data_IF_772032164176
#
_entry.id   IF_772032164176
#
_cell.length_a   1.000
_cell.length_b   1.000
_cell.length_c   1.000
_cell.angle_alpha   90.00
_cell.angle_beta   90.00
_cell.angle_gamma   90.00
#
_symmetry.space_group_name_H-M   'P 1'
#
loop_
_entity.id
_entity.type
_entity.pdbx_description
1 polymer ?
#
# COMPACT_ATOMS: atom_id res chain seq x y z
N UNK A 1 24.98 1.19 10.96
CA UNK A 1 23.67 2.01 11.76
C UNK A 1 23.19 0.77 11.89
N UNK A 2 22.48 0.18 11.65
CA UNK A 2 21.38 -0.27 11.71
C UNK A 2 21.79 -1.40 13.43
N UNK A 3 23.26 -2.23 13.25
CA UNK A 3 23.68 -2.70 14.05
C UNK A 3 23.84 -2.28 15.44
N UNK A 4 24.78 -0.83 15.00
CA UNK A 4 25.13 -0.01 15.47
C UNK A 4 24.32 0.71 16.90
N UNK A 5 22.82 0.67 16.52
CA UNK A 5 21.98 1.52 16.79
C UNK A 5 20.96 0.25 17.64
N UNK A 6 20.44 -0.96 17.35
CA UNK A 6 19.32 -1.66 17.48
C UNK A 6 20.06 -3.06 17.86
N UNK A 7 21.72 -3.14 17.24
CA UNK A 7 22.11 -4.74 17.62
C UNK A 7 21.03 -5.98 16.80
N UNK A 8 20.48 -5.20 15.70
CA UNK A 8 19.93 -6.28 15.01
C UNK A 8 19.91 -5.21 13.44
N UNK A 9 19.51 -6.91 12.36
CA UNK A 9 20.31 -6.50 10.82
C UNK A 9 18.79 -5.44 10.51
N UNK A 10 19.42 -4.67 8.96
CA UNK A 10 18.65 -4.23 8.57
C UNK A 10 17.33 -4.65 8.25
N UNK A 11 16.23 -3.66 7.87
CA UNK A 11 14.89 -4.72 7.50
C UNK A 11 14.74 -4.00 6.14
N UNK A 12 14.45 -4.88 4.93
CA UNK A 12 14.66 -4.43 3.57
C UNK A 12 12.72 -4.78 3.44
N UNK A 13 12.12 -3.48 3.73
CA UNK A 13 10.50 -3.83 3.13
C UNK A 13 10.16 -3.82 1.54
N UNK A 14 9.49 -5.34 1.84
CA UNK A 14 9.63 -5.35 0.02
C UNK A 14 8.13 -5.02 -0.32
N UNK A 15 7.53 -4.25 -0.85
CA UNK A 15 5.93 -4.42 -1.36
C UNK A 15 5.53 -5.01 -2.98
N UNK A 16 6.51 -5.58 -3.47
CA UNK A 16 6.15 -6.13 -4.86
C UNK A 16 6.36 -5.10 -5.97
N UNK A 17 6.84 -4.03 -5.36
CA UNK A 17 6.94 -2.95 -6.60
C UNK A 17 8.07 -2.68 -7.17
N UNK A 18 7.92 -1.87 -8.01
CA UNK A 18 9.60 -1.84 -8.70
C UNK A 18 10.59 -1.32 -7.81
N UNK A 19 9.84 0.04 -7.08
CA UNK A 19 10.96 0.39 -6.04
C UNK A 19 11.59 -0.13 -4.89
N UNK A 20 10.38 -1.15 -4.32
CA UNK A 20 10.95 -2.16 -3.23
C UNK A 20 12.13 -3.08 -4.15
N UNK A 21 11.87 -3.61 -5.07
CA UNK A 21 12.51 -4.58 -5.91
C UNK A 21 14.66 -3.49 -6.44
N UNK A 22 14.24 -2.92 -6.55
CA UNK A 22 15.34 -1.37 -6.50
C UNK A 22 16.14 -1.63 -5.12
N UNK A 23 15.50 -1.46 -4.53
CA UNK A 23 15.83 -0.92 -2.77
C UNK A 23 16.85 -2.67 -2.24
N UNK A 24 15.87 -3.72 -3.25
CA UNK A 24 16.02 -5.08 -2.39
C UNK A 24 17.47 -5.22 -2.88
N UNK A 25 17.22 -5.09 -4.41
CA UNK A 25 18.77 -5.42 -4.96
C UNK A 25 20.32 -4.56 -4.57
N UNK A 26 20.00 -3.21 -4.36
CA UNK A 26 20.78 -2.24 -3.58
C UNK A 26 21.63 -2.72 -2.48
N UNK A 27 20.82 -3.10 -1.46
CA UNK A 27 20.87 -3.85 -0.13
C UNK A 27 21.90 -5.22 -0.11
N UNK A 28 21.15 -6.14 -1.35
CA UNK A 28 22.06 -7.15 -1.56
C UNK A 28 23.35 -6.75 -2.46
N UNK A 29 23.69 -5.82 -2.96
CA UNK A 29 25.02 -5.61 -3.38
C UNK A 29 25.66 -4.60 -2.28
N UNK A 30 24.66 -4.02 -1.31
CA UNK A 30 26.45 -3.56 -0.45
C UNK A 30 26.45 -4.82 0.59
N UNK A 31 26.01 -5.90 0.62
CA UNK A 31 26.86 -6.88 1.02
C UNK A 31 26.18 -6.37 2.86
N UNK A 32 25.42 -5.54 3.29
CA UNK A 32 24.82 -5.25 4.44
C UNK A 32 24.12 -6.50 5.32
N UNK A 33 24.19 -6.93 6.60
CA UNK A 33 23.24 -7.87 6.45
C UNK A 33 21.99 -7.33 7.02
N UNK A 34 21.04 -8.11 6.25
CA UNK A 34 19.23 -7.59 6.18
C UNK A 34 18.45 -9.11 6.27
N UNK A 35 17.33 -8.21 6.62
CA UNK A 35 16.63 -9.19 6.44
C UNK A 35 15.25 -8.73 5.62
N UNK A 36 14.40 -9.76 4.98
CA UNK A 36 13.47 -9.03 4.31
C UNK A 36 11.92 -8.79 5.16
N UNK A 37 11.44 -8.19 4.66
CA UNK A 37 9.81 -7.77 5.32
C UNK A 37 8.77 -7.81 4.82
N UNK A 38 7.71 -8.30 4.58
CA UNK A 38 6.36 -7.90 3.50
C UNK A 38 5.50 -7.69 4.23
N UNK A 39 4.84 -6.61 4.55
CA UNK A 39 3.70 -5.90 5.13
C UNK A 39 1.84 -6.67 4.06
N UNK A 40 1.26 -8.42 4.58
CA UNK A 40 0.35 -8.29 3.68
C UNK A 40 -1.08 -7.62 4.00
N UNK A 41 -1.52 -7.05 2.89
CA UNK A 41 -3.07 -6.08 2.99
C UNK A 41 -4.04 -6.89 2.86
N UNK A 42 -3.99 -8.04 2.59
CA UNK A 42 -4.97 -9.12 1.85
C UNK A 42 -5.87 -8.72 0.95
N UNK A 43 -5.76 -7.39 0.64
CA UNK A 43 -6.23 -6.57 -0.76
C UNK A 43 -5.24 -6.66 -2.02
N UNK A 44 -3.85 -6.82 -1.27
CA UNK A 44 -2.89 -6.97 -2.79
C UNK A 44 -3.27 -7.72 -4.26
N UNK A 45 -3.17 -8.03 -4.76
CA UNK A 45 -3.03 -8.75 -6.39
C UNK A 45 -2.70 -10.16 -6.25
N UNK A 46 -3.32 -11.07 -6.71
CA UNK A 46 -2.65 -12.16 -6.37
C UNK A 46 -0.98 -12.20 -7.27
N UNK A 47 -0.75 -12.18 -8.24
CA UNK A 47 0.33 -12.12 -9.21
C UNK A 47 1.09 -11.08 -8.29
N UNK A 48 1.49 -10.19 -7.47
CA UNK A 48 1.70 -9.52 -6.53
C UNK A 48 2.25 -10.66 -5.44
N UNK A 49 1.34 -11.49 -4.61
CA UNK A 49 1.20 -12.36 -3.68
C UNK A 49 2.36 -13.45 -3.74
N UNK A 50 2.44 -14.01 -5.87
CA UNK A 50 2.75 -14.98 -6.04
C UNK A 50 4.21 -14.66 -6.30
N UNK A 51 4.66 -13.53 -6.50
CA UNK A 51 5.93 -12.75 -6.90
C UNK A 51 6.65 -12.32 -5.87
N UNK A 52 6.06 -12.16 -4.53
CA UNK A 52 6.90 -11.90 -3.37
C UNK A 52 6.89 -13.47 -2.78
N UNK A 53 6.64 -14.11 -2.74
CA UNK A 53 6.62 -15.75 -2.33
C UNK A 53 7.72 -15.88 -2.83
N UNK A 54 7.48 -15.79 -4.25
CA UNK A 54 8.86 -16.67 -5.34
C UNK A 54 10.77 -16.24 -5.14
N UNK A 55 10.06 -14.35 -4.61
CA UNK A 55 11.27 -13.70 -4.35
C UNK A 55 12.09 -13.85 -2.94
N UNK A 56 10.83 -14.36 -1.93
CA UNK A 56 11.54 -14.63 -0.75
C UNK A 56 11.92 -16.02 -0.76
N UNK A 57 11.33 -17.12 -1.21
CA UNK A 57 12.03 -18.48 -1.17
C UNK A 57 13.51 -18.29 -1.96
N UNK A 58 13.53 -17.57 -2.65
CA UNK A 58 15.13 -17.39 -3.38
C UNK A 58 15.88 -16.91 -2.59
N UNK A 59 15.46 -15.87 -1.71
CA UNK A 59 15.90 -15.02 -0.74
C UNK A 59 16.49 -16.19 0.85
N UNK A 60 15.22 -16.89 1.11
CA UNK A 60 15.61 -18.12 2.48
C UNK A 60 16.40 -19.20 1.89
N UNK A 61 16.59 -19.60 0.55
CA UNK A 61 17.82 -20.31 0.16
C UNK A 61 18.98 -19.71 -0.22
N UNK A 62 19.31 -18.13 0.04
CA UNK A 62 20.22 -17.54 0.07
C UNK A 62 20.93 -17.41 1.51
N UNK A 63 20.41 -17.78 2.58
CA UNK A 63 20.77 -17.71 3.91
C UNK A 63 19.79 -16.79 4.18
N UNK A 64 18.88 -15.70 3.54
CA UNK A 64 18.51 -14.46 4.60
C UNK A 64 16.67 -14.50 5.41
N UNK A 65 16.96 -13.88 6.33
CA UNK A 65 15.20 -14.27 6.94
C UNK A 65 14.34 -13.26 6.12
N UNK A 66 13.20 -14.16 5.66
CA UNK A 66 12.38 -13.66 5.33
C UNK A 66 11.35 -13.60 6.66
N UNK A 67 10.29 -12.27 6.00
CA UNK A 67 9.08 -12.61 6.99
C UNK A 67 7.69 -12.02 6.44
N UNK A 68 6.70 -12.30 6.59
CA UNK A 68 5.50 -11.87 6.09
C UNK A 68 4.33 -11.89 7.36
N UNK A 69 4.08 -10.68 7.17
CA UNK A 69 3.42 -9.66 8.59
C UNK A 69 1.89 -9.56 8.10
N UNK A 70 1.14 -10.26 8.90
CA UNK A 70 -0.45 -10.51 9.08
C UNK A 70 -1.00 -9.05 9.47
N UNK A 71 -1.61 -8.73 9.31
CA UNK A 71 -2.42 -7.58 9.91
C UNK A 71 -3.48 -7.95 11.29
N UNK A 72 -3.36 -7.51 12.26
CA UNK A 72 -3.65 -7.47 13.28
C UNK A 72 -4.55 -6.21 13.99
N UNK A 73 -5.47 -6.28 14.48
CA UNK A 73 -6.48 -4.95 15.14
C UNK A 73 -7.24 -5.35 16.09
N UNK A 74 -6.80 -4.45 17.04
CA UNK A 74 -7.66 -5.37 18.16
C UNK A 74 -7.78 -6.23 18.77
N UNK A 75 -6.29 -6.84 18.68
CA UNK A 75 -5.65 -8.17 19.22
C UNK A 75 -6.14 -9.59 18.35
N UNK A 76 -6.70 -8.99 17.04
CA UNK A 76 -7.72 -10.26 16.52
C UNK A 76 -6.74 -9.59 14.94
N UNK A 77 -6.68 -10.75 14.54
CA UNK A 77 -6.57 -11.49 12.67
C UNK A 77 -7.68 -10.29 12.01
N UNK A 78 -6.98 -9.79 11.13
CA UNK A 78 -8.00 -8.70 10.19
C UNK A 78 -7.91 -8.68 8.83
N UNK A 79 -8.59 -8.82 8.11
CA UNK A 79 -8.86 -8.10 6.15
C UNK A 79 -9.22 -7.04 6.16
N UNK A 80 -9.10 -6.41 5.49
CA UNK A 80 -9.69 -5.29 4.39
C UNK A 80 -11.12 -5.58 4.75
N UNK A 81 -11.54 -6.80 4.53
CA UNK A 81 -12.99 -6.68 4.79
C UNK A 81 -13.45 -6.52 5.34
N UNK A 82 -13.03 -7.45 6.67
CA UNK A 82 -13.43 -6.93 8.20
C UNK A 82 -13.17 -5.99 8.77
N UNK A 83 -11.89 -5.19 8.17
CA UNK A 83 -11.69 -3.88 8.56
C UNK A 83 -12.73 -3.04 8.26
N UNK A 84 -12.95 -3.09 7.01
CA UNK A 84 -14.27 -1.94 6.41
C UNK A 84 -15.85 -1.69 7.83
N UNK A 85 -16.37 -2.87 7.84
CA UNK A 85 -17.19 -3.08 8.95
C UNK A 85 -16.61 -2.39 10.41
N UNK A 86 -16.10 -2.67 11.08
CA UNK A 86 -15.18 -2.81 12.06
C UNK A 86 -14.66 -0.77 12.28
N UNK A 87 -14.09 -0.20 11.19
CA UNK A 87 -14.25 1.59 11.35
C UNK A 87 -15.65 2.08 10.64
N UNK A 88 -16.52 1.26 10.24
CA UNK A 88 -17.73 1.90 9.66
C UNK A 88 -17.49 2.89 8.88
N UNK A 89 -16.40 2.88 8.25
CA UNK A 89 -15.92 3.94 6.82
C UNK A 89 -15.36 3.06 5.89
N UNK A 90 -16.10 3.75 4.36
CA UNK A 90 -15.30 2.94 3.32
C UNK A 90 -13.43 4.04 3.38
N UNK A 91 -12.43 2.92 3.17
CA UNK A 91 -11.25 3.84 2.58
C UNK A 91 -11.49 4.56 1.57
N UNK A 92 -11.37 6.13 1.61
CA UNK A 92 -10.67 6.91 0.81
C UNK A 92 -9.26 7.39 0.64
N UNK A 93 -9.21 8.44 -0.46
CA UNK A 93 -8.07 9.05 -0.97
C UNK A 93 -7.77 10.09 0.68
N UNK A 94 -8.40 11.00 1.10
CA UNK A 94 -8.01 11.41 2.55
C UNK A 94 -7.93 10.58 3.53
N UNK A 95 -9.24 9.38 3.98
CA UNK A 95 -9.27 8.52 4.84
C UNK A 95 -8.61 6.98 4.77
N UNK A 96 -7.32 7.03 5.26
CA UNK A 96 -5.87 5.67 4.41
C UNK A 96 -5.79 5.02 5.94
N UNK A 97 -6.57 5.16 6.72
CA UNK A 97 -6.75 3.73 7.90
C UNK A 97 -6.21 2.44 7.42
N UNK A 98 -6.49 2.47 6.50
CA UNK A 98 -6.11 0.58 5.82
C UNK A 98 -4.69 0.58 5.86
N UNK A 99 -4.10 1.64 5.13
CA UNK A 99 -2.38 1.46 4.70
C UNK A 99 -1.88 1.78 6.69
N UNK A 100 -2.51 2.74 7.17
CA UNK A 100 -1.79 2.05 9.17
C UNK A 100 -2.23 0.76 9.82
N UNK A 101 -3.36 0.64 9.26
CA UNK A 101 -3.43 -0.60 10.11
C UNK A 101 -2.77 -1.65 9.42
N UNK A 102 -2.61 -1.60 8.11
CA UNK A 102 -2.34 -3.08 7.16
C UNK A 102 -0.84 -3.19 6.50
N UNK A 103 -0.64 -1.55 6.39
CA UNK A 103 0.92 -1.70 5.97
C UNK A 103 1.70 -1.17 7.12
N UNK A 104 1.73 -0.03 7.83
CA UNK A 104 2.45 0.64 8.69
C UNK A 104 3.02 -0.02 9.67
N UNK A 105 2.17 -0.62 10.32
CA UNK A 105 2.21 -1.52 11.72
C UNK A 105 3.20 -2.16 11.79
N UNK A 106 3.99 -2.25 10.86
CA UNK A 106 5.61 -3.51 10.48
C UNK A 106 6.75 -2.44 11.32
N UNK A 107 7.56 -2.96 11.84
CA UNK A 107 9.10 -2.66 11.76
C UNK A 107 9.55 -1.75 12.67
N UNK A 108 8.16 -1.51 13.97
CA UNK A 108 8.75 -0.92 15.62
C UNK A 108 10.22 -1.34 15.79
N UNK A 109 10.75 -0.60 16.34
CA UNK A 109 11.65 -0.55 16.79
C UNK A 109 13.12 -1.24 16.19
N UNK A 110 12.81 -1.13 14.88
CA UNK A 110 14.05 -1.01 14.10
C UNK A 110 14.54 -0.35 12.77
N UNK A 111 15.52 -0.16 12.08
CA UNK A 111 16.33 0.38 10.93
C UNK A 111 15.34 -0.18 9.61
N UNK A 112 14.55 0.51 9.53
CA UNK A 112 14.12 -0.14 7.68
C UNK A 112 14.40 0.81 6.36
N UNK A 113 14.21 -0.21 5.44
CA UNK A 113 14.42 1.07 4.11
C UNK A 113 13.25 0.88 3.12
N UNK A 114 12.58 1.82 2.54
CA UNK A 114 11.76 2.15 1.98
C UNK A 114 11.90 2.68 0.57
N UNK A 115 11.39 1.93 -0.70
CA UNK A 115 11.38 2.49 -1.75
C UNK A 115 10.90 4.38 -1.99
N UNK A 116 11.05 4.96 -0.92
CA UNK A 116 9.77 5.90 -1.43
C UNK A 116 10.75 7.40 -2.00
N UNK A 117 10.08 7.93 -2.81
CA UNK A 117 10.82 8.66 -3.86
C UNK A 117 10.16 9.97 -3.78
N UNK A 118 11.05 10.91 -3.93
CA UNK A 118 10.56 12.37 -4.39
C UNK A 118 9.85 13.04 -5.62
N UNK A 119 10.04 11.84 -6.61
CA UNK A 119 9.74 11.71 -7.90
C UNK A 119 7.75 11.34 -8.08
N UNK A 120 7.20 10.59 -6.92
CA UNK A 120 6.05 10.10 -6.74
C UNK A 120 4.99 11.29 -6.39
N UNK A 121 5.51 12.46 -5.44
CA UNK A 121 4.63 13.49 -5.26
C UNK A 121 5.52 14.70 -4.73
N UNK A 122 5.06 16.03 -4.81
CA UNK A 122 5.31 17.53 -4.91
C UNK A 122 5.58 17.27 -3.36
N UNK A 123 5.18 17.38 -2.47
CA UNK A 123 4.46 16.78 -0.99
C UNK A 123 6.40 16.15 -0.44
N UNK A 124 6.28 14.88 -1.18
CA UNK A 124 7.13 14.01 -0.85
C UNK A 124 8.58 15.46 -1.01
N UNK A 125 8.68 15.37 -2.03
CA UNK A 125 9.97 16.31 -2.16
C UNK A 125 10.50 17.74 -1.48
N UNK A 126 9.37 18.08 -0.45
CA UNK A 126 9.36 19.16 0.81
C UNK A 126 9.79 18.01 1.93
N UNK A 127 9.25 17.09 2.33
CA UNK A 127 8.89 16.88 3.73
C UNK A 127 9.22 15.03 3.99
N UNK A 128 10.27 14.58 2.47
CA UNK A 128 11.05 13.30 3.08
C UNK A 128 12.38 13.51 2.57
N UNK A 129 13.04 12.79 3.70
CA UNK A 129 14.66 13.01 3.33
C UNK A 129 14.96 11.42 3.27
N UNK A 130 16.58 11.15 2.63
CA UNK A 130 16.94 10.13 2.65
C UNK A 130 16.62 8.67 4.29
N UNK A 131 17.06 9.93 5.13
CA UNK A 131 17.01 9.38 6.68
C UNK A 131 16.23 10.02 7.22
N UNK A 132 15.28 8.96 8.21
CA UNK A 132 13.75 9.77 8.96
C UNK A 132 13.72 8.74 9.99
N UNK A 133 13.48 9.17 11.34
CA UNK A 133 13.35 9.20 12.83
C UNK A 133 11.54 9.63 13.02
N UNK A 134 10.97 7.87 13.13
CA UNK A 134 9.56 8.36 13.49
C UNK A 134 9.94 7.84 14.87
N UNK A 135 9.26 8.86 15.34
CA UNK A 135 8.74 8.61 17.12
C UNK A 135 7.77 8.49 17.19
N UNK A 136 6.79 7.86 17.65
CA UNK A 136 5.41 7.92 18.33
C UNK A 136 5.36 8.78 18.98
N UNK A 137 4.24 9.88 18.45
CA UNK A 137 3.47 11.13 19.46
C UNK A 137 4.65 12.66 18.82
N UNK A 138 6.06 12.22 18.20
CA UNK A 138 7.01 13.38 18.21
C UNK A 138 6.62 14.26 16.63
N UNK A 139 7.17 15.57 16.98
CA UNK A 139 6.82 16.09 15.69
C UNK A 139 8.34 15.50 14.93
N UNK A 140 7.75 15.21 13.32
CA UNK A 140 8.87 14.60 12.45
C UNK A 140 9.72 15.82 12.32
N UNK A 141 10.87 15.17 12.78
CA UNK A 141 12.14 15.35 12.14
C UNK A 141 12.35 14.72 10.90
N UNK A 142 12.39 14.99 9.54
CA UNK A 142 13.52 14.65 8.49
C UNK A 142 14.86 15.17 8.56
N UNK A 143 15.63 14.49 8.90
CA UNK A 143 16.66 15.42 8.57
C UNK A 143 17.35 14.82 7.21
N UNK A 144 17.35 16.01 6.33
CA UNK A 144 18.11 15.89 5.16
C UNK A 144 19.54 16.48 4.87
N UNK A 145 20.18 15.46 5.19
CA UNK A 145 21.73 15.58 5.03
C UNK A 145 22.22 16.66 3.98
N UNK A 146 22.18 17.70 4.29
CA UNK A 146 22.92 18.59 3.23
C UNK A 146 24.91 18.36 3.06
N UNK A 147 24.90 18.82 2.13
CA UNK A 147 26.00 17.31 1.32
C UNK A 147 27.35 18.00 2.10
N UNK A 148 27.38 18.46 3.50
CA UNK A 148 28.24 18.97 4.23
C UNK A 148 28.78 17.90 4.90
N UNK A 149 29.66 17.14 4.71
CA UNK A 149 30.54 16.07 5.16
C UNK A 149 31.60 16.60 6.24
N UNK A 150 30.76 17.04 7.43
CA UNK A 150 32.13 17.45 8.47
C UNK A 150 31.88 15.75 9.02
N UNK A 151 33.14 15.36 9.45
CA UNK A 151 32.66 13.59 9.98
C UNK A 151 32.58 13.86 11.39
N UNK A 152 32.32 14.80 12.33
CA UNK A 152 31.94 14.75 13.30
C UNK A 152 30.09 14.63 13.57
N UNK A 153 29.34 15.62 12.52
CA UNK A 153 27.82 15.06 12.48
C UNK A 153 27.26 13.45 12.48
N UNK A 154 26.61 13.19 13.95
CA UNK A 154 26.02 11.43 13.64
C UNK A 154 24.68 11.53 12.72
N UNK A 155 24.64 10.94 12.05
CA UNK A 155 23.58 11.02 11.32
C UNK A 155 22.18 10.69 11.79
N UNK A 156 22.33 9.95 12.95
CA UNK A 156 20.80 10.75 14.00
C UNK A 156 21.97 11.33 15.67
N UNK A 157 21.02 12.26 16.09
CA UNK A 157 21.48 12.84 17.25
C UNK A 157 20.56 11.69 17.86
N UNK A 158 22.00 11.77 18.95
CA UNK A 158 21.50 10.36 20.05
C UNK A 158 20.74 10.41 20.87
N UNK A 159 18.84 10.67 20.05
CA UNK A 159 18.15 10.38 20.74
C UNK A 159 18.28 8.56 20.18
N UNK A 160 18.24 7.96 21.75
CA UNK A 160 18.37 6.42 21.81
C UNK A 160 16.95 6.12 21.93
N UNK A 161 15.86 6.85 21.08
CA UNK A 161 14.41 6.58 21.68
C UNK A 161 14.42 5.26 20.89
N UNK A 162 13.70 4.31 21.54
CA UNK A 162 13.33 2.91 20.49
C UNK A 162 12.28 3.42 19.76
N UNK A 163 12.59 4.11 18.89
CA UNK A 163 11.74 5.12 17.49
C UNK A 163 11.95 3.67 16.47
N UNK A 164 11.22 4.21 15.24
CA UNK A 164 11.32 3.47 14.14
C UNK A 164 12.58 4.48 12.65
N UNK A 165 13.58 3.83 12.43
CA UNK A 165 14.37 5.13 11.49
C UNK A 165 13.96 4.43 10.19
N UNK A 166 14.11 4.99 9.40
CA UNK A 166 13.36 4.61 7.61
C UNK A 166 15.01 5.47 7.26
N UNK A 167 15.00 4.92 5.83
CA UNK A 167 16.34 5.10 4.83
C UNK A 167 15.44 4.92 3.68
N UNK A 168 15.71 6.70 2.67
CA UNK A 168 14.96 5.93 1.49
C UNK A 168 16.12 6.19 0.86
N UNK A 169 16.87 5.01 0.06
CA UNK A 169 18.23 4.88 -0.51
C UNK A 169 18.09 5.23 -1.65
N UNK A 170 16.76 5.75 -2.92
CA UNK A 170 16.37 6.69 -3.77
C UNK A 170 16.06 7.52 -3.83
N UNK A 171 15.30 8.26 -3.19
CA UNK A 171 14.73 8.98 -2.61
C UNK A 171 14.76 9.98 -4.06
N UNK A 172 15.74 10.62 -4.65
CA UNK A 172 16.50 11.66 -5.22
C UNK A 172 15.92 10.77 -6.61
N UNK A 173 15.61 9.52 -7.17
CA UNK A 173 15.44 8.86 -8.25
C UNK A 173 14.39 9.09 -9.23
N UNK A 174 14.68 9.04 -10.57
CA UNK A 174 13.38 9.82 -11.14
C UNK A 174 13.21 8.27 -11.67
N UNK A 175 11.49 8.28 -11.64
CA UNK A 175 11.20 7.25 -12.60
C UNK A 175 12.00 6.51 -13.56
N UNK A 176 12.53 7.05 -14.59
CA UNK A 176 13.53 6.08 -15.59
C UNK A 176 14.49 5.72 -15.04
N UNK A 177 15.27 6.81 -14.15
CA UNK A 177 16.51 5.44 -13.77
C UNK A 177 16.55 4.64 -12.77
N UNK A 178 15.49 4.59 -12.35
CA UNK A 178 14.33 3.50 -11.54
C UNK A 178 14.23 2.50 -13.06
N UNK A 179 13.91 2.09 -14.06
CA UNK A 179 13.50 1.68 -14.84
C UNK A 179 14.73 1.20 -15.33
N UNK A 180 15.59 2.32 -15.89
CA UNK A 180 16.99 2.20 -16.66
C UNK A 180 17.83 0.80 -15.52
N UNK A 181 17.69 1.55 -14.23
CA UNK A 181 18.23 0.46 -13.41
C UNK A 181 18.20 -0.89 -13.19
N UNK A 182 17.08 -1.08 -13.31
CA UNK A 182 15.78 -2.49 -13.55
C UNK A 182 15.96 -3.02 -14.66
N UNK A 183 16.43 -2.89 -15.76
CA UNK A 183 16.52 -3.27 -16.97
C UNK A 183 18.20 -3.62 -17.23
N UNK A 184 19.12 -2.38 -16.86
CA UNK A 184 20.86 -3.09 -16.76
C UNK A 184 20.64 -4.54 -15.78
N UNK A 185 20.64 -4.22 -14.81
CA UNK A 185 20.52 -5.26 -13.63
C UNK A 185 19.44 -6.83 -13.84
N UNK A 186 18.91 -6.38 -14.94
CA UNK A 186 17.77 -7.76 -15.23
C UNK A 186 16.76 -8.22 -13.67
N UNK A 187 16.25 -7.35 -13.26
CA UNK A 187 15.95 -7.10 -11.82
C UNK A 187 14.50 -7.95 -11.76
N UNK A 188 14.05 -9.16 -11.38
CA UNK A 188 12.91 -9.44 -11.73
C UNK A 188 11.90 -8.60 -11.13
N UNK A 189 10.99 -8.04 -11.99
CA UNK A 189 9.30 -7.77 -11.77
C UNK A 189 8.49 -7.96 -11.61
N UNK A 190 7.54 -7.63 -10.84
CA UNK A 190 6.03 -7.97 -10.98
C UNK A 190 5.08 -8.36 -11.90
N UNK A 191 4.94 -9.33 -12.43
CA UNK A 191 4.11 -9.37 -13.74
C UNK A 191 2.93 -8.54 -13.86
N UNK A 192 1.86 -7.69 -13.09
CA UNK A 192 1.27 -6.94 -13.15
C UNK A 192 1.94 -5.50 -14.17
N UNK A 193 3.30 -5.39 -14.19
CA UNK A 193 3.83 -4.45 -14.89
C UNK A 193 3.86 -4.68 -16.45
N UNK A 194 4.07 -5.87 -16.65
CA UNK A 194 3.82 -6.51 -18.14
C UNK A 194 2.11 -6.86 -18.71
N UNK A 195 1.44 -6.71 -17.24
CA UNK A 195 0.17 -6.55 -17.98
C UNK A 195 -0.37 -4.67 -17.81
N UNK A 196 0.48 -3.96 -18.13
CA UNK A 196 0.16 -2.63 -18.52
C UNK A 196 -0.12 -1.77 -17.06
N UNK A 197 0.00 -2.19 -15.93
CA UNK A 197 0.20 -1.26 -14.73
C UNK A 197 1.39 -0.75 -14.49
N UNK A 198 0.94 0.82 -14.41
CA UNK A 198 1.97 1.57 -14.10
C UNK A 198 2.82 1.66 -12.41
N UNK A 199 1.79 1.02 -11.68
CA UNK A 199 1.70 1.17 -10.16
C UNK A 199 1.27 -0.04 -9.66
N UNK A 200 2.00 -0.91 -9.12
CA UNK A 200 1.64 -1.57 -7.92
C UNK A 200 0.88 -1.59 -6.56
N UNK A 201 -0.09 -1.93 -6.07
CA UNK A 201 -0.83 -1.74 -4.60
C UNK A 201 -2.16 -2.68 -4.21
N UNK A 202 -2.69 -2.22 -3.64
CA UNK A 202 -3.95 -3.32 -3.11
C UNK A 202 -4.95 -2.67 -4.33
N UNK A 203 -5.90 -3.95 -4.71
CA UNK A 203 -7.01 -3.88 -5.65
C UNK A 203 -7.66 -3.22 -4.99
N UNK A 204 -8.39 -2.09 -5.57
CA UNK A 204 -9.31 -1.30 -5.31
C UNK A 204 -8.63 0.13 -4.30
N UNK A 205 -7.67 0.14 -4.69
CA UNK A 205 -6.69 1.46 -3.56
C UNK A 205 -7.89 2.61 -4.42
N UNK A 206 -8.08 3.49 -3.31
CA UNK A 206 -8.74 5.24 -4.06
C UNK A 206 -7.57 5.95 -4.73
N UNK A 207 -6.39 5.64 -4.48
CA UNK A 207 -5.26 5.94 -4.64
C UNK A 207 -4.94 6.04 -6.47
N UNK A 208 -5.31 4.55 -7.05
CA UNK A 208 -5.51 4.14 -8.04
C UNK A 208 -6.05 5.08 -9.40
N UNK A 209 -6.93 5.52 -8.79
CA UNK A 209 -8.05 6.67 -9.48
C UNK A 209 -8.57 5.81 -10.59
N UNK A 210 -8.73 6.30 -11.81
CA UNK A 210 -9.70 5.38 -12.89
C UNK A 210 -9.27 4.58 -13.73
N UNK A 211 -7.83 3.60 -13.00
CA UNK A 211 -7.77 2.21 -13.24
C UNK A 211 -7.86 1.60 -12.04
N UNK A 212 -8.54 1.89 -10.85
CA UNK A 212 -9.40 1.09 -10.07
C UNK A 212 -10.75 -0.09 -10.75
N UNK A 213 -11.21 0.44 -11.87
CA UNK A 213 -12.62 0.10 -12.88
C UNK A 213 -11.71 -1.00 -13.76
N UNK A 214 -10.59 -0.93 -14.21
CA UNK A 214 -9.61 -1.76 -14.50
C UNK A 214 -8.81 -3.00 -13.66
N UNK A 215 -8.70 -2.67 -12.21
CA UNK A 215 -8.55 -3.30 -11.13
C UNK A 215 -9.59 -4.59 -11.45
N UNK A 216 -11.07 -4.07 -10.87
CA UNK A 216 -11.58 -4.94 -11.11
C UNK A 216 -12.62 -5.77 -11.75
N UNK A 217 -12.09 -5.40 -13.15
CA UNK A 217 -12.29 -6.32 -14.20
C UNK A 217 -11.34 -7.58 -14.47
N UNK A 218 -10.06 -7.01 -14.09
CA UNK A 218 -9.39 -8.52 -14.29
C UNK A 218 -9.60 -8.98 -12.81
N UNK A 219 -9.43 -8.58 -11.72
CA UNK A 219 -9.96 -8.93 -10.25
C UNK A 219 -11.56 -8.94 -9.76
N UNK A 220 -12.39 -9.65 -10.55
CA UNK A 220 -13.76 -9.60 -10.16
C UNK A 220 -14.07 -9.77 -8.60
N UNK A 221 -13.17 -10.98 -8.52
CA UNK A 221 -13.41 -11.33 -6.75
C UNK A 221 -13.29 -10.73 -5.46
N UNK A 222 -12.55 -9.24 -5.83
CA UNK A 222 -12.24 -8.21 -5.11
C UNK A 222 -13.39 -7.21 -5.30
N UNK A 223 -14.10 -6.89 -6.28
CA UNK A 223 -15.21 -6.33 -6.08
C UNK A 223 -16.47 -6.93 -5.44
N UNK A 224 -16.47 -7.81 -5.82
CA UNK A 224 -17.71 -8.82 -4.81
C UNK A 224 -17.06 -8.62 -2.98
N UNK A 225 -15.77 -8.65 -3.08
CA UNK A 225 -14.92 -8.58 -2.11
C UNK A 225 -15.65 -7.46 -1.00
N UNK A 226 -15.91 -6.13 -1.73
CA UNK A 226 -15.37 -4.65 -1.18
C UNK A 226 -17.38 -4.52 -1.62
N UNK A 227 -18.39 -4.87 -2.28
CA UNK A 227 -19.23 -5.14 -2.60
C UNK A 227 -20.38 -5.87 -1.26
N UNK A 228 -19.48 -6.99 -0.71
CA UNK A 228 -20.20 -7.51 0.33
C UNK A 228 -19.60 -6.68 1.85
N UNK A 229 -18.45 -6.07 1.96
CA UNK A 229 -17.93 -5.45 2.72
C UNK A 229 -18.80 -4.19 3.12
N UNK A 230 -19.31 -3.37 2.20
CA UNK A 230 -19.67 -2.40 2.16
C UNK A 230 -21.35 -2.41 2.41
N UNK A 231 -22.08 -3.95 1.83
CA UNK A 231 -23.51 -4.23 2.67
C UNK A 231 -23.52 -4.30 3.47
N UNK A 232 -21.99 -5.15 4.42
CA UNK A 232 -22.51 -5.31 6.47
C UNK A 232 -21.90 -3.81 6.72
N UNK A 233 -21.22 -2.91 6.54
CA UNK A 233 -21.16 -1.87 6.80
C UNK A 233 -22.60 -0.65 7.19
N UNK A 234 -23.19 -0.76 5.91
CA UNK A 234 -24.44 -0.25 5.70
C UNK A 234 -25.45 -0.82 6.83
N UNK A 235 -25.27 -2.04 7.03
CA UNK A 235 -26.34 -2.85 7.76
C UNK A 235 -26.03 -2.20 9.40
N UNK A 236 -24.59 -2.38 9.45
CA UNK A 236 -24.02 -1.78 10.94
C UNK A 236 -24.49 -0.66 11.30
N UNK A 237 -24.41 0.15 10.17
CA UNK A 237 -24.56 1.52 10.47
C UNK A 237 -25.98 1.81 11.09
N UNK A 238 -26.82 0.87 9.91
CA UNK A 238 -28.34 1.44 10.26
C UNK A 238 -28.34 1.11 11.85
N UNK A 239 -28.10 -0.14 12.27
CA UNK A 239 -28.21 -0.39 13.53
C UNK A 239 -27.72 0.32 14.30
N UNK A 240 -26.53 0.44 14.54
CA UNK A 240 -26.07 1.70 15.19
C UNK A 240 -26.45 3.68 15.26
N UNK A 241 -27.61 3.55 14.46
CA UNK A 241 -28.57 4.46 14.55
C UNK A 241 -27.82 5.76 13.72
N UNK A 242 -27.05 5.41 13.17
CA UNK A 242 -25.69 6.20 12.28
C UNK A 242 -26.66 6.36 10.47
N UNK A 243 -28.05 6.53 10.27
CA UNK A 243 -28.62 6.78 9.32
C UNK A 243 -28.20 7.99 8.77
N UNK A 244 -27.46 8.33 7.59
CA UNK A 244 -27.30 9.45 6.31
C UNK A 244 -28.53 9.24 5.96
N UNK A 245 -29.49 9.87 5.76
CA UNK A 245 -30.93 10.15 4.90
C UNK A 245 -30.48 10.60 3.51
N UNK A 246 -29.62 9.57 2.78
CA UNK A 246 -29.29 9.74 0.85
C UNK A 246 -28.52 8.23 0.26
N UNK A 247 -29.77 8.50 -0.36
CA UNK A 247 -30.18 7.52 -1.48
C UNK A 247 -28.83 6.70 -1.67
N UNK A 248 -27.77 7.40 -1.23
CA UNK A 248 -25.99 6.81 -1.57
C UNK A 248 -26.08 6.11 -0.38
N UNK A 249 -26.62 6.06 0.62
CA UNK A 249 -26.39 4.90 1.75
C UNK A 249 -27.28 4.16 2.22
N UNK A 250 -28.33 3.90 1.47
CA UNK A 250 -29.43 3.01 1.50
C UNK A 250 -29.41 1.49 0.49
N UNK A 251 -28.60 1.64 -0.93
CA UNK A 251 -28.03 1.26 -1.55
C UNK A 251 -26.12 0.64 -2.03
N UNK A 252 -25.89 -0.43 -1.77
CA UNK A 252 -24.72 -1.02 -2.08
C UNK A 252 -23.94 -0.69 -3.51
N UNK A 253 -25.11 -1.05 -4.27
CA UNK A 253 -24.52 -0.46 -6.11
C UNK A 253 -24.58 0.76 -6.30
N UNK A 254 -25.00 2.18 -5.46
CA UNK A 254 -24.98 3.24 -5.48
C UNK A 254 -24.22 3.66 -4.61
N UNK A 255 -23.83 3.18 -3.47
CA UNK A 255 -22.97 3.46 -2.71
C UNK A 255 -21.20 3.22 -3.09
N UNK A 256 -21.41 1.96 -4.15
CA UNK A 256 -19.60 1.82 -4.75
C UNK A 256 -19.58 2.59 -5.48
N UNK A 257 -20.51 3.21 -6.83
CA UNK A 257 -20.49 3.79 -7.83
C UNK A 257 -19.57 4.92 -7.30
N UNK A 258 -20.04 5.46 -5.79
CA UNK A 258 -20.01 6.99 -5.37
C UNK A 258 -18.76 6.88 -4.83
N UNK A 259 -17.87 5.67 -4.70
CA UNK A 259 -16.75 5.24 -4.10
C UNK A 259 -15.87 5.52 -4.77
N UNK A 260 -15.88 5.17 -6.61
CA UNK A 260 -15.63 4.71 -7.28
C UNK A 260 -15.07 6.52 -8.07
N UNK A 261 -15.79 7.07 -7.55
CA UNK A 261 -15.67 8.31 -7.82
C UNK A 261 -16.15 8.90 -9.82
N UNK A 262 -17.71 7.77 -9.45
CA UNK A 262 -18.08 7.82 -11.05
C UNK A 262 -19.21 8.56 -10.96
N UNK A 263 -18.93 9.32 -11.64
CA UNK A 263 -20.30 10.48 -11.71
C UNK A 263 -21.98 9.84 -12.29
N UNK A 264 -21.47 8.84 -12.64
CA UNK A 264 -22.70 8.79 -13.36
C UNK A 264 -22.93 9.23 -14.71
N UNK A 265 -22.94 8.63 -15.71
CA UNK A 265 -23.23 9.45 -17.36
C UNK A 265 -24.82 9.94 -16.78
N UNK A 266 -24.79 11.28 -17.16
CA UNK A 266 -26.26 11.65 -17.28
C UNK A 266 -27.03 11.01 -18.68
N UNK A 267 -28.22 10.05 -18.72
CA UNK A 267 -28.29 9.86 -19.91
C UNK A 267 -27.66 8.47 -19.71
N UNK A 268 -27.01 7.72 -19.00
CA UNK A 268 -26.34 6.04 -19.11
C UNK A 268 -27.69 5.29 -19.13
N UNK A 269 -27.93 3.93 -19.94
CA UNK A 269 -28.94 3.16 -19.91
C UNK A 269 -28.55 2.03 -19.05
N UNK A 270 -29.65 1.05 -17.82
CA UNK A 270 -28.85 0.14 -17.39
C UNK A 270 -29.83 -0.80 -18.32
N UNK A 271 -29.27 -1.77 -18.40
CA UNK A 271 -30.30 -3.23 -19.26
C UNK A 271 -30.95 -4.02 -18.25
N UNK A 272 -32.56 -3.71 -17.88
CA UNK A 272 -33.35 -4.29 -17.14
C UNK A 272 -33.61 -5.26 -17.46
N UNK A 273 -33.71 -6.61 -16.91
CA UNK A 273 -34.71 -7.93 -17.50
C UNK A 273 -36.07 -7.52 -16.89
N UNK A 274 -37.00 -7.58 -17.62
CA UNK A 274 -38.51 -7.63 -17.09
C UNK A 274 -38.82 -8.75 -17.32
N UNK A 275 -39.00 -9.42 -15.37
CA UNK A 275 -39.50 -11.17 -16.02
C UNK A 275 -41.22 -10.96 -16.69
N UNK A 276 -41.82 -10.06 -16.50
CA UNK A 276 -43.16 -9.72 -16.86
C UNK A 276 -43.46 -9.77 -18.54
N UNK A 277 -42.24 -9.01 -19.18
CA UNK A 277 -42.17 -9.12 -20.52
C UNK A 277 -41.54 -10.34 -21.50
N UNK A 278 -40.20 -10.88 -20.26
CA UNK A 278 -39.35 -11.58 -20.52
C UNK A 278 -38.16 -10.97 -22.01
N UNK A 279 -38.28 -9.50 -21.97
CA UNK A 279 -37.37 -9.06 -22.36
C UNK A 279 -36.38 -8.01 -21.55
N UNK A 280 -35.36 -7.86 -22.54
CA UNK A 280 -34.56 -6.84 -21.84
C UNK A 280 -34.51 -5.49 -22.50
N UNK A 281 -35.22 -4.44 -21.42
CA UNK A 281 -35.46 -2.78 -21.45
C UNK A 281 -34.42 -1.88 -21.21
N UNK A 282 -34.14 -0.62 -21.88
CA UNK A 282 -33.35 0.15 -21.58
C UNK A 282 -34.17 1.04 -20.44
N UNK A 283 -33.39 1.52 -19.15
CA UNK A 283 -34.04 1.77 -18.16
C UNK A 283 -32.76 2.83 -17.90
N UNK A 284 -33.56 4.14 -17.41
CA UNK A 284 -32.42 5.29 -17.40
C UNK A 284 -32.26 5.23 -15.96
N UNK A 285 -31.18 5.32 -15.30
CA UNK A 285 -30.49 5.48 -14.01
C UNK A 285 -30.82 6.69 -13.38
#
# INVERSE_FOLDING_TARGET
MSLQHYGLPLVVTDSGGKDSAVCRELVRRSGVPFELMHNLTTADAPQTIYYVREQFQKAEQAGITCSINKPYYKGQRITMWSLIPMKMIPPTRTIRYCCEVLKENGGAGRFITTGVRWAESRKRRKNRGIYENFVPNGKKRAIILNNDNDDTRRLFESCLSRGKHVCNPIVDWSDQQVWEYIQAEKIPMNPLYEMGFHRVGCVGCPMAGKQGYREFRIFPTYERAYRRAFAKMLELRKAAGRQCNSRLWSDVDAFFRWWMEDPGIPAQYELSFHEDTNEIYYDYL
#
